data_IF_706010029647
#
_entry.id   IF_706010029647
#
_cell.length_a   1.000
_cell.length_b   1.000
_cell.length_c   1.000
_cell.angle_alpha   90.00
_cell.angle_beta   90.00
_cell.angle_gamma   90.00
#
_symmetry.space_group_name_H-M   'P 1'
#
loop_
_entity.id
_entity.type
_entity.pdbx_description
1 polymer ?
#
# COMPACT_ATOMS: atom_id res chain seq x y z
N UNK A 1 -4.15 25.75 -8.15
CA UNK A 1 -5.42 26.38 -9.07
C UNK A 1 -5.16 27.24 -10.35
N UNK A 2 -4.11 28.38 -10.34
CA UNK A 2 -4.45 29.31 -11.67
C UNK A 2 -3.53 28.18 -12.87
N UNK A 3 -2.59 27.25 -12.35
CA UNK A 3 -2.45 25.95 -13.54
C UNK A 3 -3.09 25.14 -13.86
N UNK A 4 -3.93 24.75 -12.79
CA UNK A 4 -5.24 23.76 -13.38
C UNK A 4 -6.13 24.67 -14.50
N UNK A 5 -6.80 25.56 -14.19
CA UNK A 5 -7.41 26.69 -14.58
C UNK A 5 -7.12 26.75 -16.34
N UNK A 6 -5.78 26.50 -16.50
CA UNK A 6 -5.29 27.13 -17.53
C UNK A 6 -5.20 25.37 -18.21
N UNK A 7 -5.30 24.19 -17.82
CA UNK A 7 -5.77 23.46 -18.83
C UNK A 7 -6.87 22.31 -18.68
N UNK A 8 -7.71 22.88 -17.85
CA UNK A 8 -8.99 21.99 -17.81
C UNK A 8 -9.83 22.98 -17.25
N UNK A 9 -10.42 24.51 -17.51
CA UNK A 9 -11.26 24.89 -17.28
C UNK A 9 -12.22 24.94 -16.15
N UNK A 10 -13.21 23.61 -16.92
CA UNK A 10 -14.35 22.71 -16.47
C UNK A 10 -13.92 21.85 -15.03
N UNK A 11 -12.93 21.31 -15.18
CA UNK A 11 -11.97 20.79 -13.89
C UNK A 11 -11.90 21.71 -12.85
N UNK A 12 -11.49 22.90 -12.88
CA UNK A 12 -11.07 24.16 -11.84
C UNK A 12 -12.60 24.69 -11.56
N UNK A 13 -13.50 24.80 -12.19
CA UNK A 13 -15.15 24.71 -11.86
C UNK A 13 -15.37 23.97 -10.78
N UNK A 14 -15.19 22.61 -11.34
CA UNK A 14 -15.81 21.89 -10.69
C UNK A 14 -15.16 21.78 -9.08
N UNK A 15 -13.83 21.96 -9.36
CA UNK A 15 -13.27 21.80 -7.79
C UNK A 15 -13.17 23.33 -6.61
N UNK A 16 -13.80 24.41 -7.37
CA UNK A 16 -14.22 25.80 -6.94
C UNK A 16 -15.55 25.68 -6.51
N UNK A 17 -16.51 24.52 -6.62
CA UNK A 17 -17.72 24.14 -5.99
C UNK A 17 -18.13 22.76 -5.37
N UNK A 18 -16.80 22.56 -4.75
CA UNK A 18 -16.77 21.56 -3.82
C UNK A 18 -15.12 21.83 -2.53
N UNK A 19 -15.78 21.59 -1.89
CA UNK A 19 -14.86 21.75 -0.15
C UNK A 19 -13.61 21.36 -0.93
N UNK A 20 -12.23 22.07 -0.28
CA UNK A 20 -10.72 21.81 -0.85
C UNK A 20 -10.52 20.17 -0.11
N UNK A 21 -11.10 20.21 1.16
CA UNK A 21 -10.83 18.44 2.30
C UNK A 21 -11.02 17.44 0.94
N UNK A 22 -12.14 17.18 -0.05
CA UNK A 22 -12.34 16.15 -0.86
C UNK A 22 -11.57 16.35 -1.70
N UNK A 23 -10.73 17.38 -2.54
CA UNK A 23 -10.68 17.20 -3.72
C UNK A 23 -8.32 17.40 -3.53
N UNK A 24 -8.02 17.33 -2.08
CA UNK A 24 -6.57 17.84 -2.04
C UNK A 24 -6.31 16.33 -1.01
N UNK A 25 -5.19 15.93 -1.58
CA UNK A 25 -4.62 15.27 -0.80
C UNK A 25 -3.65 15.36 0.48
N UNK A 26 -3.44 16.69 0.71
CA UNK A 26 -2.89 17.28 1.26
C UNK A 26 -3.24 17.67 2.95
N UNK A 27 -4.65 17.74 2.16
CA UNK A 27 -5.92 18.54 3.60
C UNK A 27 -6.95 17.72 3.50
N UNK A 28 -7.24 16.42 3.98
CA UNK A 28 -7.60 15.56 3.93
C UNK A 28 -8.46 15.59 5.32
N UNK A 29 -8.27 16.45 6.53
CA UNK A 29 -8.12 16.85 7.88
C UNK A 29 -8.34 15.02 8.84
N UNK A 30 -7.37 14.20 7.97
CA UNK A 30 -7.14 13.12 8.85
C UNK A 30 -8.06 12.20 8.37
N UNK A 31 -9.48 12.35 7.13
CA UNK A 31 -10.20 11.55 6.52
C UNK A 31 -9.54 11.45 4.90
N UNK A 32 -9.11 9.86 4.49
CA UNK A 32 -9.21 9.73 3.39
C UNK A 32 -10.32 9.85 2.29
N UNK A 33 -10.67 11.14 2.18
CA UNK A 33 -11.66 11.69 1.19
C UNK A 33 -11.77 10.74 -0.07
N UNK A 34 -10.05 10.84 -0.65
CA UNK A 34 -10.01 10.45 -2.01
C UNK A 34 -9.56 8.89 -1.73
N UNK A 35 -10.16 7.48 -1.60
CA UNK A 35 -9.50 6.82 -2.38
C UNK A 35 -9.44 6.44 -3.64
N UNK A 36 -8.73 7.91 -4.26
CA UNK A 36 -8.83 8.37 -6.14
C UNK A 36 -8.52 7.53 -6.98
N UNK A 37 -7.88 5.74 -6.64
CA UNK A 37 -7.31 5.04 -6.94
C UNK A 37 -8.85 3.75 -7.45
N UNK A 38 -9.34 4.30 -8.85
CA UNK A 38 -10.37 3.55 -9.25
C UNK A 38 -9.56 1.88 -9.66
N UNK A 39 -8.11 1.81 -9.37
CA UNK A 39 -7.15 0.66 -9.19
C UNK A 39 -8.20 -0.92 -8.96
N UNK A 40 -8.80 -0.60 -7.71
CA UNK A 40 -9.30 -1.86 -7.36
C UNK A 40 -10.92 -2.18 -8.09
N UNK A 41 -11.77 -1.14 -8.30
CA UNK A 41 -13.06 -0.83 -8.93
C UNK A 41 -12.29 -1.47 -10.20
N UNK A 42 -11.35 -1.13 -11.41
CA UNK A 42 -11.01 -1.42 -12.34
C UNK A 42 -10.24 -2.63 -12.07
N UNK A 43 -9.21 -3.11 -11.23
CA UNK A 43 -8.85 -4.28 -11.45
C UNK A 43 -9.87 -5.70 -11.04
N UNK A 44 -10.97 -5.35 -10.17
CA UNK A 44 -12.11 -6.37 -10.55
C UNK A 44 -12.96 -6.20 -11.85
N UNK A 45 -13.20 -4.56 -12.01
CA UNK A 45 -13.59 -4.93 -13.59
C UNK A 45 -12.84 -5.77 -14.67
N UNK A 46 -11.60 -5.77 -14.73
CA UNK A 46 -11.16 -6.53 -15.38
C UNK A 46 -11.11 -8.07 -15.08
N UNK A 47 -11.09 -8.75 -14.00
CA UNK A 47 -11.21 -9.81 -13.43
C UNK A 47 -12.51 -10.16 -13.95
N UNK A 48 -13.49 -9.32 -14.02
CA UNK A 48 -14.70 -9.65 -14.08
C UNK A 48 -15.04 -9.18 -15.84
N UNK A 49 -14.35 -9.18 -16.46
CA UNK A 49 -14.27 -9.05 -18.26
C UNK A 49 -15.00 -10.23 -18.80
N UNK A 50 -14.31 -11.65 -18.49
CA UNK A 50 -13.83 -12.50 -18.79
C UNK A 50 -15.03 -13.20 -18.77
N UNK A 51 -16.02 -12.69 -17.22
CA UNK A 51 -16.52 -13.27 -16.45
C UNK A 51 -18.44 -12.63 -17.01
N UNK A 52 -18.25 -11.64 -17.55
CA UNK A 52 -19.74 -10.23 -18.13
C UNK A 52 -21.28 -11.59 -18.56
N UNK A 53 -20.73 -12.39 -19.35
CA UNK A 53 -21.81 -13.49 -20.02
C UNK A 53 -22.34 -13.85 -18.48
N UNK A 54 -21.75 -14.50 -17.34
CA UNK A 54 -22.10 -15.30 -16.62
C UNK A 54 -23.31 -14.90 -15.51
N UNK A 55 -24.40 -15.92 -14.97
CA UNK A 55 -24.84 -15.24 -14.34
C UNK A 55 -24.60 -14.20 -12.87
N UNK A 56 -25.21 -13.44 -12.63
CA UNK A 56 -24.92 -12.18 -11.45
C UNK A 56 -24.62 -13.20 -10.12
N UNK A 57 -25.38 -14.19 -9.82
CA UNK A 57 -25.84 -14.93 -8.91
C UNK A 57 -24.54 -15.87 -9.12
N UNK A 58 -23.80 -16.41 -10.02
CA UNK A 58 -22.76 -17.20 -10.00
C UNK A 58 -21.38 -16.44 -10.02
N UNK A 59 -21.54 -15.32 -10.63
CA UNK A 59 -20.35 -14.53 -10.11
C UNK A 59 -19.97 -14.03 -8.66
N UNK A 60 -20.81 -13.60 -7.63
CA UNK A 60 -21.02 -13.11 -6.29
C UNK A 60 -20.71 -14.66 -5.47
N UNK A 61 -21.26 -15.83 -6.18
CA UNK A 61 -21.05 -17.03 -5.39
C UNK A 61 -19.58 -17.76 -5.38
N UNK A 62 -18.89 -17.61 -6.85
CA UNK A 62 -17.54 -17.98 -7.14
C UNK A 62 -16.69 -17.01 -6.55
N UNK A 63 -16.87 -15.65 -6.23
CA UNK A 63 -15.89 -14.81 -5.70
C UNK A 63 -15.71 -14.81 -4.13
N UNK A 64 -17.23 -15.01 -3.42
CA UNK A 64 -17.49 -15.53 -2.07
C UNK A 64 -16.61 -16.96 -1.59
N UNK A 65 -16.32 -17.84 -2.88
CA UNK A 65 -16.12 -19.17 -2.03
C UNK A 65 -14.89 -19.22 -2.65
N UNK A 66 -14.07 -18.19 -3.64
CA UNK A 66 -12.57 -18.05 -3.31
C UNK A 66 -12.03 -17.03 -2.38
N UNK A 67 -12.53 -16.03 -2.00
CA UNK A 67 -12.22 -15.26 -0.76
C UNK A 67 -12.63 -15.84 0.50
N UNK A 68 -13.36 -16.24 0.65
CA UNK A 68 -13.31 -16.95 2.06
C UNK A 68 -12.40 -17.93 1.98
N UNK A 69 -12.15 -19.11 0.48
CA UNK A 69 -11.27 -20.18 0.86
C UNK A 69 -9.72 -19.78 1.02
N UNK A 70 -9.52 -18.21 0.07
CA UNK A 70 -8.07 -17.42 0.45
C UNK A 70 -8.21 -17.11 1.80
N UNK A 71 -9.19 -16.40 2.06
CA UNK A 71 -9.02 -16.08 3.65
C UNK A 71 -8.72 -17.32 4.77
N UNK A 72 -9.23 -17.92 5.03
CA UNK A 72 -8.91 -19.70 5.43
C UNK A 72 -7.71 -19.86 5.34
N UNK A 73 -6.91 -20.08 4.38
CA UNK A 73 -5.66 -20.52 4.19
C UNK A 73 -5.10 -19.30 4.67
N UNK A 74 -4.91 -17.99 4.45
CA UNK A 74 -4.29 -17.04 4.99
C UNK A 74 -4.10 -17.23 6.89
N UNK A 75 -5.26 -17.62 7.20
CA UNK A 75 -5.14 -17.50 8.52
C UNK A 75 -4.74 -18.46 9.34
N UNK A 76 -5.00 -19.96 8.57
CA UNK A 76 -4.11 -21.16 9.13
C UNK A 76 -2.04 -20.78 8.66
N UNK A 77 -1.86 -20.10 7.56
CA UNK A 77 -0.28 -19.77 7.56
C UNK A 77 -0.01 -18.36 8.23
N UNK A 78 -1.02 -17.93 8.86
CA UNK A 78 -0.82 -16.59 9.78
C UNK A 78 -0.20 -17.53 11.24
N UNK A 79 -1.37 -18.38 11.99
CA UNK A 79 -1.13 -19.03 12.93
C UNK A 79 0.03 -20.02 12.62
N UNK A 80 0.53 -20.65 11.64
CA UNK A 80 1.18 -21.31 11.86
C UNK A 80 3.05 -20.64 12.30
N UNK A 81 2.73 -19.27 11.34
CA UNK A 81 3.56 -18.49 11.89
C UNK A 81 3.65 -18.09 12.85
N UNK A 82 2.42 -17.37 13.53
CA UNK A 82 3.09 -16.99 15.04
C UNK A 82 3.52 -18.42 16.04
N UNK A 83 2.94 -19.67 15.60
CA UNK A 83 3.19 -20.69 16.59
C UNK A 83 4.86 -20.67 16.43
N UNK A 84 5.38 -20.49 14.94
CA UNK A 84 6.80 -20.23 15.01
C UNK A 84 7.66 -19.18 15.43
N UNK A 85 7.06 -18.03 16.12
CA UNK A 85 7.92 -17.04 16.72
C UNK A 85 7.74 -15.84 15.37
N UNK A 86 7.50 -16.09 14.36
CA UNK A 86 7.32 -15.35 13.31
C UNK A 86 6.52 -14.52 13.34
N UNK A 87 6.56 -12.81 13.85
CA UNK A 87 6.47 -11.86 13.35
C UNK A 87 5.86 -11.09 12.12
N UNK A 88 6.78 -11.07 11.41
CA UNK A 88 6.77 -10.65 9.99
C UNK A 88 6.81 -11.62 8.73
N UNK A 89 5.68 -10.88 8.16
CA UNK A 89 5.83 -11.77 6.43
C UNK A 89 6.76 -12.16 5.83
N UNK A 90 7.02 -13.36 5.36
CA UNK A 90 7.97 -13.92 4.57
C UNK A 90 8.70 -12.97 3.70
N UNK A 91 8.01 -12.13 3.20
CA UNK A 91 8.32 -10.72 1.96
C UNK A 91 9.52 -10.17 2.78
N UNK A 92 8.50 -9.62 3.99
CA UNK A 92 9.33 -8.56 5.22
C UNK A 92 10.31 -8.94 5.79
N UNK A 93 10.60 -10.53 6.07
CA UNK A 93 11.81 -11.40 6.73
C UNK A 93 12.89 -11.29 5.41
N UNK A 94 12.80 -11.56 4.17
CA UNK A 94 13.34 -11.74 3.40
C UNK A 94 13.89 -9.91 3.03
N UNK A 95 13.58 -8.84 3.15
CA UNK A 95 13.86 -7.41 3.01
C UNK A 95 14.72 -7.61 4.17
N UNK A 96 14.45 -7.61 5.53
CA UNK A 96 15.05 -7.52 6.61
C UNK A 96 16.55 -8.00 6.75
N UNK A 97 16.25 -9.38 6.55
CA UNK A 97 17.57 -10.42 6.22
C UNK A 97 18.62 -9.75 5.12
N UNK A 98 18.30 -9.08 3.81
CA UNK A 98 19.10 -8.67 2.86
C UNK A 98 19.40 -7.26 3.62
N UNK A 99 18.82 -6.67 4.29
CA UNK A 99 19.19 -5.18 5.08
C UNK A 99 20.18 -5.64 6.03
N UNK A 100 19.98 -6.15 7.38
CA UNK A 100 20.64 -6.75 7.96
C UNK A 100 22.45 -7.52 7.38
N UNK A 101 22.38 -7.95 6.23
CA UNK A 101 23.49 -8.65 5.49
C UNK A 101 24.37 -7.34 4.99
N UNK A 102 23.43 -6.09 4.48
CA UNK A 102 24.09 -5.19 4.04
C UNK A 102 24.65 -4.30 5.29
N UNK A 103 24.39 -4.24 6.86
CA UNK A 103 24.35 -3.48 8.16
C UNK A 103 25.59 -3.98 8.37
N UNK A 104 25.57 -5.94 8.33
CA UNK A 104 26.93 -6.12 9.11
C UNK A 104 28.13 -5.93 8.32
N UNK A 105 28.09 -5.03 7.23
CA UNK A 105 29.32 -5.00 6.62
C UNK A 105 29.53 -3.22 6.87
N UNK A 106 28.60 -2.57 7.60
CA UNK A 106 28.91 -1.24 7.90
C UNK A 106 29.05 -1.20 9.34
N UNK A 107 30.74 -0.43 9.51
CA UNK A 107 31.01 -0.46 11.28
C UNK A 107 30.80 1.60 11.16
N UNK A 108 30.47 1.50 12.13
CA UNK A 108 29.62 2.59 12.76
C UNK A 108 30.48 3.13 13.81
N UNK A 109 31.24 4.77 13.89
CA UNK A 109 31.86 5.02 14.87
C UNK A 109 31.82 5.87 15.35
N UNK A 110 31.01 6.22 16.80
CA UNK A 110 30.70 7.58 17.19
C UNK A 110 31.91 8.63 17.48
N UNK A 111 31.91 9.90 17.17
CA UNK A 111 32.74 10.94 16.79
C UNK A 111 31.94 11.83 17.95
N UNK A 112 31.56 12.55 18.37
CA UNK A 112 30.46 13.61 19.36
C UNK A 112 28.95 13.05 19.14
N UNK A 113 28.51 12.27 20.54
CA UNK A 113 27.14 11.94 20.57
C UNK A 113 26.06 13.61 20.96
N UNK A 114 27.26 14.19 21.47
CA UNK A 114 26.00 15.23 21.95
C UNK A 114 25.45 16.21 20.50
N UNK A 115 26.38 15.82 19.21
CA UNK A 115 26.48 17.23 17.89
C UNK A 115 25.24 16.07 17.30
N UNK A 116 25.37 14.92 17.69
CA UNK A 116 24.83 13.54 17.00
C UNK A 116 26.34 13.01 15.58
N UNK A 117 27.07 13.44 15.52
CA UNK A 117 27.88 12.88 14.70
C UNK A 117 28.59 11.50 14.77
N UNK A 118 28.71 10.65 13.25
CA UNK A 118 28.62 9.16 13.78
C UNK A 118 29.47 9.23 12.29
N UNK A 119 31.05 8.49 12.43
CA UNK A 119 31.24 8.07 11.17
C UNK A 119 31.01 6.83 10.57
N UNK A 120 31.09 6.22 9.52
CA UNK A 120 30.26 5.06 8.86
C UNK A 120 30.98 4.57 8.35
N UNK A 121 31.71 3.34 8.25
CA UNK A 121 33.04 3.00 7.27
C UNK A 121 32.20 1.58 6.86
N UNK A 122 31.98 1.13 5.28
CA UNK A 122 32.03 0.08 4.91
C UNK A 122 32.85 -0.88 4.18
N UNK A 123 33.25 -1.89 5.06
CA UNK A 123 33.92 -2.84 5.00
C UNK A 123 33.73 -3.54 3.55
N UNK A 124 34.96 -3.68 2.71
CA UNK A 124 34.61 -4.39 0.96
C UNK A 124 34.70 -5.57 0.91
#
# INVERSE_FOLDING_TARGET
MQNIRQICLEGAQWLDQHDLEMWTFHKDGGHRWDIATTNSSESINNVYRECRALPISAIVEMTFWKTNRWFVNRLHWCEKREAQGKVHSDYVTKIMEKDNRKSSRHTVTVMNRNAGEYSVETGH
#
